data_IF_168352729573
#
_entry.id   IF_168352729573
#
_cell.length_a   1.000
_cell.length_b   1.000
_cell.length_c   1.000
_cell.angle_alpha   90.00
_cell.angle_beta   90.00
_cell.angle_gamma   90.00
#
_symmetry.space_group_name_H-M   'P 1'
#
loop_
_entity.id
_entity.type
_entity.pdbx_description
1 polymer ?
#
# COMPACT_ATOMS: atom_id res chain seq x y z
N UNK A 1 23.02 -9.25 12.65
CA UNK A 1 22.95 -7.53 12.13
C UNK A 1 23.69 -7.47 10.89
N UNK A 2 24.72 -8.40 10.55
CA UNK A 2 25.19 -8.15 9.03
C UNK A 2 24.37 -8.54 7.87
N UNK A 3 23.83 -9.64 7.98
CA UNK A 3 22.78 -10.11 6.72
C UNK A 3 21.47 -9.17 7.11
N UNK A 4 20.63 -8.46 7.74
CA UNK A 4 19.53 -7.60 7.93
C UNK A 4 19.62 -5.97 7.27
N UNK A 5 21.31 -5.72 7.25
CA UNK A 5 21.22 -4.84 6.38
C UNK A 5 21.57 -4.86 4.88
N UNK A 6 21.70 -6.20 4.40
CA UNK A 6 22.15 -6.49 3.12
C UNK A 6 20.43 -6.52 2.09
N UNK A 7 19.29 -7.46 3.38
CA UNK A 7 18.48 -7.61 3.21
C UNK A 7 17.33 -5.90 2.70
N UNK A 8 18.12 -4.90 3.62
CA UNK A 8 17.24 -3.52 3.02
C UNK A 8 17.65 -3.00 2.06
N UNK A 9 19.03 -3.14 2.13
CA UNK A 9 19.86 -2.32 1.22
C UNK A 9 19.28 -2.70 -0.38
N UNK A 10 19.15 -4.33 -0.53
CA UNK A 10 18.64 -4.76 -1.69
C UNK A 10 16.87 -5.03 -1.96
N UNK A 11 16.00 -4.30 -0.49
CA UNK A 11 14.83 -4.33 -0.80
C UNK A 11 14.58 -2.49 -1.53
N UNK A 12 15.82 -1.29 -1.08
CA UNK A 12 15.98 -0.31 -1.56
C UNK A 12 16.39 -0.42 -3.14
N UNK A 13 17.07 -1.14 -3.50
CA UNK A 13 17.53 -0.99 -4.38
C UNK A 13 16.59 -1.99 -5.39
N UNK A 14 15.88 -2.62 -5.45
CA UNK A 14 14.96 -2.94 -6.02
C UNK A 14 13.74 -2.22 -6.26
N UNK A 15 12.96 -1.11 -5.32
CA UNK A 15 12.39 -0.53 -5.57
C UNK A 15 12.69 0.54 -6.34
N UNK A 16 13.71 1.06 -6.16
CA UNK A 16 14.64 2.13 -7.25
C UNK A 16 14.63 1.59 -8.64
N UNK A 17 15.22 0.38 -8.75
CA UNK A 17 14.76 -0.14 -10.20
C UNK A 17 13.33 -0.42 -10.76
N UNK A 18 12.67 -0.13 -9.79
CA UNK A 18 11.07 -0.58 -10.01
C UNK A 18 10.47 -2.07 -10.81
N UNK A 19 11.40 -2.83 -9.45
CA UNK A 19 10.85 -4.24 -9.32
C UNK A 19 10.16 -4.25 -8.05
N UNK A 20 9.63 -5.95 -7.71
CA UNK A 20 8.78 -5.61 -6.57
C UNK A 20 10.12 -6.06 -5.04
N UNK A 21 8.95 -6.19 -4.57
CA UNK A 21 9.95 -6.30 -2.88
C UNK A 21 8.73 -7.22 -2.09
N UNK A 22 9.38 -8.00 -1.37
CA UNK A 22 7.59 -8.95 -0.46
C UNK A 22 8.27 -8.16 1.17
N UNK A 23 7.07 -7.61 1.43
CA UNK A 23 7.60 -7.22 2.96
C UNK A 23 6.32 -8.09 3.84
N UNK A 24 6.68 -8.63 4.77
CA UNK A 24 6.39 -9.13 5.92
C UNK A 24 5.93 -8.30 7.29
N UNK A 25 5.31 -8.41 7.65
CA UNK A 25 4.28 -8.02 8.33
C UNK A 25 5.04 -8.36 10.65
N UNK A 26 4.47 -7.71 11.22
CA UNK A 26 4.92 -8.48 12.73
C UNK A 26 3.87 -9.59 12.90
N UNK A 27 4.27 -10.80 13.42
CA UNK A 27 3.60 -12.17 13.80
C UNK A 27 2.75 -12.13 14.96
N UNK A 28 2.71 -10.85 15.45
CA UNK A 28 1.85 -10.47 16.37
C UNK A 28 0.35 -9.83 15.79
N UNK A 29 0.85 -9.09 14.50
CA UNK A 29 -0.14 -8.67 13.79
C UNK A 29 -1.27 -9.19 13.02
N UNK A 30 -1.01 -9.03 11.57
CA UNK A 30 -1.69 -9.82 10.49
C UNK A 30 -0.96 -11.01 10.10
N UNK A 31 0.13 -11.01 10.14
CA UNK A 31 1.11 -12.01 10.14
C UNK A 31 1.10 -12.09 8.81
N UNK A 32 0.87 -11.01 7.51
CA UNK A 32 0.81 -11.69 6.38
C UNK A 32 1.90 -11.08 5.70
N UNK A 33 2.23 -11.10 4.06
CA UNK A 33 3.70 -10.84 3.53
C UNK A 33 2.76 -9.75 2.29
N UNK A 34 3.07 -8.67 1.92
CA UNK A 34 2.84 -7.92 0.32
C UNK A 34 3.76 -8.17 -0.27
N UNK A 35 3.44 -8.02 -1.57
CA UNK A 35 3.77 -8.16 -2.74
C UNK A 35 3.98 -6.60 -2.98
N UNK A 36 4.94 -6.00 -3.26
CA UNK A 36 4.93 -4.25 -3.34
C UNK A 36 5.62 -3.82 -4.50
N UNK A 37 5.04 -2.35 -4.68
CA UNK A 37 6.03 -2.01 -6.13
C UNK A 37 6.33 -0.31 -5.82
N UNK A 38 6.87 0.60 -6.25
CA UNK A 38 6.45 1.98 -5.97
C UNK A 38 6.13 2.48 -7.44
N UNK A 39 4.84 3.30 -6.65
CA UNK A 39 3.43 3.57 -7.80
C UNK A 39 4.01 4.15 -9.40
N UNK A 40 5.04 4.96 -8.65
CA UNK A 40 5.96 5.98 -10.29
C UNK A 40 6.64 4.85 -11.13
N UNK A 41 6.41 3.45 -10.90
CA UNK A 41 7.33 2.40 -11.74
C UNK A 41 6.61 1.56 -12.02
N UNK A 42 4.72 1.67 -11.64
CA UNK A 42 4.14 0.53 -12.05
C UNK A 42 3.32 0.30 -13.61
N UNK A 43 3.31 -0.39 -14.00
CA UNK A 43 3.01 -0.94 -15.14
C UNK A 43 1.92 -2.18 -15.39
N UNK A 44 1.65 -2.28 -16.56
CA UNK A 44 0.22 -3.03 -16.43
C UNK A 44 0.49 -4.58 -16.31
N UNK A 45 1.97 -5.15 -16.65
CA UNK A 45 2.22 -6.45 -16.33
C UNK A 45 3.03 -6.43 -14.58
N UNK A 46 2.91 -5.37 -13.84
CA UNK A 46 2.97 -5.71 -12.33
C UNK A 46 1.53 -5.58 -12.02
N UNK A 47 1.07 -5.18 -12.24
CA UNK A 47 -0.72 -4.97 -11.73
C UNK A 47 -1.09 -7.06 -11.68
N UNK A 48 -0.97 -7.31 -13.13
CA UNK A 48 -1.23 -8.51 -13.72
C UNK A 48 -0.32 -9.84 -12.82
N UNK A 49 0.77 -9.44 -12.60
CA UNK A 49 1.82 -10.25 -11.79
C UNK A 49 1.02 -10.16 -9.69
N UNK A 50 0.67 -8.91 -9.62
CA UNK A 50 0.02 -8.77 -7.98
C UNK A 50 -1.46 -9.75 -8.36
N UNK A 51 -2.00 -9.85 -9.25
CA UNK A 51 -3.19 -10.28 -9.58
C UNK A 51 -3.15 -12.04 -9.39
N UNK A 52 -2.16 -12.49 -9.75
CA UNK A 52 -1.79 -13.72 -10.27
C UNK A 52 -1.23 -14.41 -9.23
N UNK A 53 -0.05 -13.77 -8.87
CA UNK A 53 0.82 -14.63 -7.93
C UNK A 53 0.84 -13.99 -6.43
N UNK A 54 -0.29 -12.77 -6.41
CA UNK A 54 -0.18 -12.41 -4.54
C UNK A 54 -1.86 -12.37 -4.51
N UNK A 55 -2.47 -12.53 -5.65
CA UNK A 55 -4.02 -12.48 -5.32
C UNK A 55 -4.65 -11.91 -4.57
N UNK A 56 -4.34 -11.08 -3.18
CA UNK A 56 -5.19 -10.11 -2.78
C UNK A 56 -5.78 -8.82 -3.35
N UNK A 57 -6.14 -8.06 -2.53
CA UNK A 57 -6.38 -6.63 -2.89
C UNK A 57 -5.15 -5.90 -3.44
N UNK A 58 -5.16 -5.06 -4.58
CA UNK A 58 -4.48 -3.88 -4.99
C UNK A 58 -4.79 -2.81 -4.86
N UNK A 59 -3.90 -2.27 -3.74
CA UNK A 59 -4.30 -0.97 -2.79
C UNK A 59 -3.18 -0.12 -3.26
N UNK A 60 -3.32 1.18 -3.12
CA UNK A 60 -2.06 2.51 -3.29
C UNK A 60 -2.11 2.60 -1.76
N UNK A 61 -0.89 2.79 -1.37
CA UNK A 61 -0.47 3.41 0.19
C UNK A 61 0.16 4.77 -0.13
N UNK A 62 -0.45 5.51 0.59
CA UNK A 62 0.20 6.96 0.89
C UNK A 62 0.62 7.92 1.48
N UNK A 63 1.37 8.42 1.43
CA UNK A 63 1.88 9.40 2.77
C UNK A 63 1.30 10.42 3.22
N UNK A 64 1.01 10.63 4.93
CA UNK A 64 -0.52 11.29 5.21
C UNK A 64 -0.44 12.71 5.12
N UNK A 65 1.02 13.15 4.57
CA UNK A 65 0.72 14.79 4.29
C UNK A 65 0.70 14.33 2.75
N UNK A 66 0.79 13.88 1.81
CA UNK A 66 -0.06 14.16 0.77
C UNK A 66 -1.55 13.73 0.73
N UNK A 67 -2.06 13.01 1.44
CA UNK A 67 -3.16 12.91 1.58
C UNK A 67 -4.19 13.34 2.16
N UNK A 68 -3.67 14.63 3.25
CA UNK A 68 -4.01 15.76 3.96
C UNK A 68 -4.47 16.71 2.76
N UNK A 69 -3.18 17.04 2.51
CA UNK A 69 -3.38 18.02 0.93
C UNK A 69 -4.44 17.72 0.02
N UNK A 70 -4.58 16.47 -0.28
CA UNK A 70 -5.65 16.00 -0.98
C UNK A 70 -6.99 16.10 -0.63
N UNK A 71 -7.49 16.23 0.90
CA UNK A 71 -8.21 15.97 1.85
C UNK A 71 -9.05 15.31 2.07
N UNK A 72 -8.48 13.61 1.45
CA UNK A 72 -8.31 12.66 1.77
C UNK A 72 -8.49 12.34 2.65
N UNK A 73 -9.57 11.34 3.48
CA UNK A 73 -10.11 11.11 5.31
C UNK A 73 -10.41 9.29 5.42
N UNK A 74 -9.77 8.76 6.32
CA UNK A 74 -10.09 7.50 6.00
C UNK A 74 -11.64 7.22 6.10
N UNK A 75 -12.00 6.22 5.41
CA UNK A 75 -13.03 5.09 4.94
C UNK A 75 -14.08 4.69 6.32
N UNK A 76 -13.41 4.73 7.05
CA UNK A 76 -13.88 4.23 8.76
C UNK A 76 -14.90 5.97 9.14
N UNK A 77 -14.10 7.16 8.68
CA UNK A 77 -14.72 8.16 9.58
C UNK A 77 -15.79 8.67 8.79
N UNK A 78 -15.81 8.54 7.35
CA UNK A 78 -16.46 8.81 6.14
C UNK A 78 -18.03 7.87 6.88
N UNK A 79 -18.25 6.75 7.15
CA UNK A 79 -19.15 5.70 7.46
C UNK A 79 -19.41 6.32 8.67
N UNK A 80 -19.03 6.57 9.91
CA UNK A 80 -18.88 7.08 10.63
C UNK A 80 -19.79 8.39 10.63
N UNK A 81 -19.52 9.16 10.07
CA UNK A 81 -19.96 10.28 9.63
C UNK A 81 -21.29 9.97 9.40
N UNK A 82 -21.88 9.56 8.13
CA UNK A 82 -23.12 8.63 7.77
C UNK A 82 -23.75 8.17 9.04
N UNK A 83 -23.32 8.02 10.02
CA UNK A 83 -24.38 7.52 11.52
C UNK A 83 -24.93 8.81 11.80
N UNK A 84 -24.64 10.40 11.20
CA UNK A 84 -25.99 11.09 11.53
C UNK A 84 -26.72 11.03 11.23
N UNK A 85 -26.95 10.81 10.01
CA UNK A 85 -28.16 10.97 8.88
C UNK A 85 -28.88 9.04 9.15
N UNK A 86 -28.16 7.96 9.72
CA UNK A 86 -28.80 6.41 9.75
C UNK A 86 -27.52 5.91 10.88
N UNK A 87 -28.15 6.16 12.14
CA UNK A 87 -27.77 5.13 13.22
C UNK A 87 -26.85 3.95 12.89
N UNK A 88 -27.44 2.80 11.63
CA UNK A 88 -27.30 1.95 11.77
C UNK A 88 -25.69 1.63 10.81
N UNK A 89 -25.09 2.52 10.39
CA UNK A 89 -23.62 3.16 9.89
C UNK A 89 -22.38 3.08 11.40
N UNK A 90 -23.12 3.88 12.16
CA UNK A 90 -22.19 3.67 13.50
C UNK A 90 -22.06 2.32 14.18
N UNK A 91 -22.80 1.32 13.96
CA UNK A 91 -22.82 -0.19 14.11
C UNK A 91 -21.35 -0.73 13.30
N UNK A 92 -21.58 -0.09 12.05
CA UNK A 92 -20.46 -0.57 11.03
C UNK A 92 -18.87 -0.36 11.00
N UNK A 93 -18.85 0.91 12.09
CA UNK A 93 -17.56 1.30 12.86
C UNK A 93 -17.49 0.65 14.21
N UNK A 94 -17.98 0.23 14.81
CA UNK A 94 -17.90 -0.16 16.31
C UNK A 94 -16.88 -1.64 16.50
N UNK A 95 -16.38 -1.37 16.91
CA UNK A 95 -14.51 -2.15 17.44
C UNK A 95 -13.52 -2.27 17.11
N UNK A 96 -12.51 -2.64 17.08
CA UNK A 96 -11.47 -2.72 16.31
C UNK A 96 -11.14 -3.79 15.90
N UNK A 97 -10.59 -3.94 14.98
CA UNK A 97 -9.48 -5.50 14.47
C UNK A 97 -8.89 -6.03 15.73
N UNK A 98 -8.85 -7.22 15.00
CA UNK A 98 -8.38 -8.30 16.01
C UNK A 98 -6.48 -8.01 16.78
N UNK A 99 -6.17 -6.97 15.80
CA UNK A 99 -4.91 -6.31 16.02
C UNK A 99 -4.80 -5.06 16.67
N UNK A 100 -6.02 -4.74 16.81
CA UNK A 100 -6.21 -3.21 17.66
C UNK A 100 -5.77 -2.23 16.67
N UNK A 101 -5.62 -2.12 15.42
CA UNK A 101 -5.66 -0.95 14.77
C UNK A 101 -7.23 -0.66 14.03
N UNK A 102 -7.14 0.76 13.49
CA UNK A 102 -8.11 0.95 12.99
C UNK A 102 -7.82 0.95 10.82
N UNK A 103 -8.66 0.27 10.10
CA UNK A 103 -8.43 0.10 8.74
C UNK A 103 -8.10 1.30 7.84
N UNK A 104 -6.79 1.84 6.93
CA UNK A 104 -5.85 2.62 6.59
C UNK A 104 -6.93 3.09 5.22
N UNK A 105 -8.06 1.89 4.80
CA UNK A 105 -9.08 2.44 3.62
C UNK A 105 -9.18 3.85 4.00
N UNK A 106 -9.19 4.34 2.81
CA UNK A 106 -10.06 5.73 2.41
C UNK A 106 -11.01 5.36 0.98
N UNK A 107 -11.29 6.09 0.28
CA UNK A 107 -12.17 6.43 -1.40
C UNK A 107 -11.02 5.51 -2.36
N UNK A 108 -12.08 4.41 -2.89
CA UNK A 108 -11.42 3.53 -4.05
C UNK A 108 -11.45 4.79 -5.05
N UNK A 109 -10.51 4.93 -6.16
CA UNK A 109 -10.73 5.83 -7.51
C UNK A 109 -10.60 5.26 -9.03
N UNK A 110 -10.53 6.02 -9.92
CA UNK A 110 -10.41 5.45 -10.89
C UNK A 110 -9.71 7.02 -12.07
N UNK A 111 -8.53 6.57 -12.85
CA UNK A 111 -8.15 7.89 -13.48
C UNK A 111 -9.52 8.09 -14.61
N UNK A 112 -10.08 9.46 -14.84
CA UNK A 112 -10.92 8.81 -16.05
C UNK A 112 -10.83 8.91 -17.09
N UNK A 113 -9.65 8.68 -17.55
CA UNK A 113 -9.39 8.18 -19.08
C UNK A 113 -8.96 6.38 -18.88
N UNK A 114 -9.47 5.87 -18.24
CA UNK A 114 -9.84 4.70 -18.01
C UNK A 114 -11.33 3.97 -18.59
N UNK A 115 -11.09 2.76 -19.31
CA UNK A 115 -12.45 2.26 -19.73
C UNK A 115 -13.24 1.42 -18.59
N UNK A 116 -12.94 0.96 -17.91
CA UNK A 116 -13.87 0.24 -16.89
C UNK A 116 -13.17 0.61 -15.16
N UNK A 117 -12.06 0.55 -15.52
CA UNK A 117 -11.11 1.11 -14.33
C UNK A 117 -10.78 -0.44 -13.65
N UNK A 118 -10.73 -1.50 -13.93
CA UNK A 118 -10.34 -2.82 -13.28
C UNK A 118 -9.71 -3.67 -13.90
N UNK A 119 -9.30 -3.47 -15.60
CA UNK A 119 -8.57 -4.39 -16.13
C UNK A 119 -6.75 -3.76 -15.64
N UNK A 120 -5.93 -4.93 -16.17
CA UNK A 120 -4.45 -4.86 -15.61
C UNK A 120 -4.20 -3.38 -15.80
N UNK A 121 -4.35 -2.86 -17.24
CA UNK A 121 -4.17 -1.77 -17.63
C UNK A 121 -4.65 -0.08 -17.15
N UNK A 122 -6.00 -0.17 -16.82
CA UNK A 122 -6.46 0.57 -16.13
C UNK A 122 -5.71 0.99 -14.87
N UNK A 123 -6.23 0.40 -13.88
CA UNK A 123 -5.33 -0.09 -12.09
C UNK A 123 -4.24 0.71 -12.53
N UNK A 124 -3.21 -0.03 -13.39
CA UNK A 124 -2.08 0.61 -13.32
C UNK A 124 -1.76 1.50 -13.97
N UNK A 125 -2.65 2.33 -14.82
CA UNK A 125 -2.92 3.63 -15.42
C UNK A 125 -3.36 4.58 -14.20
N UNK A 126 -4.23 4.04 -13.13
CA UNK A 126 -4.63 4.90 -11.93
C UNK A 126 -3.55 4.85 -11.25
N UNK A 127 -2.92 4.26 -11.02
CA UNK A 127 -1.46 4.00 -9.86
C UNK A 127 -0.35 4.94 -10.43
N UNK A 128 -0.09 4.80 -11.64
CA UNK A 128 1.00 5.53 -12.26
C UNK A 128 0.59 7.60 -11.92
N UNK A 129 -0.59 7.70 -12.53
CA UNK A 129 -0.76 9.26 -12.78
C UNK A 129 -1.42 9.05 -11.10
N UNK A 130 -1.59 8.81 -10.30
CA UNK A 130 -1.71 9.12 -8.86
C UNK A 130 -0.40 9.06 -8.53
N UNK A 131 0.59 8.61 -8.95
CA UNK A 131 2.07 8.80 -8.60
C UNK A 131 2.66 10.30 -8.81
N UNK A 132 1.98 10.73 -10.07
CA UNK A 132 2.35 12.27 -10.60
C UNK A 132 1.56 12.90 -9.71
N UNK A 133 0.54 13.17 -9.59
CA UNK A 133 -0.14 13.86 -8.66
C UNK A 133 0.16 13.78 -7.17
N UNK A 134 1.03 12.89 -6.69
CA UNK A 134 1.81 13.06 -5.73
C UNK A 134 2.96 13.54 -5.43
N UNK A 135 3.69 12.90 -6.70
CA UNK A 135 5.10 14.43 -7.07
C UNK A 135 4.85 15.88 -7.11
N UNK A 136 3.38 16.26 -7.64
CA UNK A 136 3.63 17.61 -7.88
C UNK A 136 2.14 18.35 -6.80
N UNK A 137 2.29 17.39 -5.89
CA UNK A 137 1.24 17.58 -4.82
C UNK A 137 1.52 19.41 -3.97
N UNK A 138 2.59 20.23 -4.38
CA UNK A 138 2.64 21.22 -3.86
C UNK A 138 2.27 22.01 -5.38
N UNK A 139 2.51 21.89 -6.29
CA UNK A 139 2.45 22.23 -7.46
C UNK A 139 1.21 21.96 -8.62
N UNK A 140 0.05 22.33 -8.11
CA UNK A 140 -1.06 22.03 -8.82
C UNK A 140 -2.02 20.71 -8.50
N UNK A 141 -0.99 19.87 -8.04
CA UNK A 141 -1.54 18.23 -7.96
C UNK A 141 -3.20 17.86 -6.90
N UNK A 142 -3.10 18.97 -6.26
CA UNK A 142 -4.94 18.91 -5.81
C UNK A 142 -5.29 18.76 -7.18
N UNK A 143 -5.19 19.95 -8.10
CA UNK A 143 -6.13 20.45 -9.02
C UNK A 143 -6.00 19.15 -10.07
N UNK A 144 -4.76 18.93 -10.27
CA UNK A 144 -4.48 17.47 -10.94
C UNK A 144 -5.66 16.05 -10.84
N UNK A 145 -5.34 16.07 -9.33
CA UNK A 145 -6.53 15.04 -8.80
C UNK A 145 -7.60 15.14 -8.99
N UNK A 146 -8.55 16.20 -8.66
CA UNK A 146 -9.88 16.58 -8.54
C UNK A 146 -10.22 16.65 -10.61
N UNK A 147 -9.07 16.86 -11.20
CA UNK A 147 -9.53 16.83 -12.42
C UNK A 147 -9.66 15.64 -12.93
N UNK A 148 -8.52 14.89 -12.72
CA UNK A 148 -8.24 13.49 -13.77
C UNK A 148 -8.64 12.21 -12.74
N UNK A 149 -9.22 12.78 -11.55
CA UNK A 149 -9.85 11.65 -11.25
C UNK A 149 -11.07 11.40 -10.84
N UNK A 150 -11.64 9.87 -10.56
CA UNK A 150 -13.26 10.13 -10.07
C UNK A 150 -13.78 8.91 -8.95
N UNK A 151 -14.26 8.84 -8.31
CA UNK A 151 -14.55 7.65 -6.95
C UNK A 151 -16.34 7.47 -7.14
N UNK A 152 -16.91 6.26 -6.85
CA UNK A 152 -15.88 5.37 -6.44
C UNK A 152 -14.86 4.69 -8.11
N UNK A 153 -14.13 3.75 -7.36
CA UNK A 153 -13.43 3.42 -8.39
C UNK A 153 -12.60 2.00 -8.08
N UNK A 154 -11.72 1.45 -8.42
CA UNK A 154 -10.58 -0.21 -8.58
C UNK A 154 -10.09 -0.08 -8.00
N UNK A 155 -9.43 0.90 -7.57
CA UNK A 155 -7.76 0.99 -6.48
C UNK A 155 -8.04 2.01 -5.66
N UNK A 156 -8.29 0.90 -4.21
CA UNK A 156 -8.49 1.76 -3.05
C UNK A 156 -7.05 2.10 -2.55
N UNK A 157 -7.75 3.42 -1.76
CA UNK A 157 -6.41 4.20 -1.36
C UNK A 157 -5.98 3.71 0.03
N UNK A 158 -5.03 3.63 0.86
CA UNK A 158 -4.82 3.16 2.02
C UNK A 158 -3.63 4.89 2.05
N UNK A 159 -4.45 5.14 3.67
CA UNK A 159 -3.72 6.58 4.34
C UNK A 159 -2.49 6.12 5.32
N UNK A 160 -1.18 6.43 5.29
CA UNK A 160 -0.40 5.72 5.62
C UNK A 160 -0.25 7.16 7.25
N UNK A 161 -0.05 6.30 8.36
CA UNK A 161 -0.40 7.38 9.80
C UNK A 161 0.66 8.38 9.62
N UNK A 162 0.38 9.19 10.48
CA UNK A 162 0.90 10.54 10.02
C UNK A 162 2.65 10.46 10.75
N UNK A 163 2.76 10.00 11.21
CA UNK A 163 4.27 9.24 11.84
C UNK A 163 5.00 8.07 11.42
N UNK A 164 4.50 7.65 10.31
CA UNK A 164 4.82 6.24 9.87
C UNK A 164 4.69 5.19 10.64
N UNK A 165 6.05 4.80 11.18
CA UNK A 165 6.31 3.35 11.98
C UNK A 165 6.01 3.80 13.24
N UNK A 166 6.30 5.11 13.99
CA UNK A 166 5.99 5.57 15.51
C UNK A 166 4.69 5.63 15.86
N UNK A 167 3.58 5.63 14.57
CA UNK A 167 2.13 5.42 14.69
C UNK A 167 1.62 4.07 14.68
N UNK A 168 2.09 3.64 14.08
CA UNK A 168 1.52 2.16 13.44
C UNK A 168 2.58 1.52 12.59
N UNK A 169 2.35 -0.23 12.54
CA UNK A 169 3.52 -1.11 11.77
C UNK A 169 2.73 -1.74 11.14
N UNK A 170 1.66 -1.67 10.07
CA UNK A 170 0.68 -1.88 9.71
C UNK A 170 1.74 -1.51 7.89
N UNK A 171 1.11 -2.72 6.78
CA UNK A 171 1.96 -2.76 5.44
C UNK A 171 2.03 -1.40 5.23
N UNK A 172 0.72 -0.68 5.10
CA UNK A 172 1.30 0.75 4.40
C UNK A 172 1.95 1.39 4.93
N UNK A 173 2.00 1.68 6.33
CA UNK A 173 3.15 2.77 6.99
C UNK A 173 4.44 1.81 6.66
N UNK A 174 4.78 0.70 6.97
CA UNK A 174 5.86 0.25 5.99
C UNK A 174 6.48 0.24 4.65
N UNK A 175 5.55 0.00 4.10
CA UNK A 175 5.70 0.28 2.55
C UNK A 175 6.28 1.93 2.01
N UNK A 176 5.14 2.72 2.49
CA UNK A 176 5.54 4.19 2.80
C UNK A 176 6.90 4.43 3.26
N UNK A 177 7.03 4.22 4.22
CA UNK A 177 8.75 4.12 5.26
C UNK A 177 9.92 3.42 4.00
N UNK A 178 9.16 2.92 3.24
CA UNK A 178 10.29 2.11 2.61
C UNK A 178 10.49 2.72 1.32
N UNK A 179 9.64 3.81 0.23
CA UNK A 179 10.06 4.40 -0.20
C UNK A 179 10.49 5.65 -0.09
N UNK A 180 10.57 6.17 1.10
CA UNK A 180 11.27 7.55 1.77
C UNK A 180 12.89 6.96 1.70
N UNK A 181 13.03 5.60 2.05
CA UNK A 181 14.43 4.97 2.49
C UNK A 181 14.84 5.34 0.71
N UNK A 182 14.09 4.90 0.45
CA UNK A 182 14.66 5.07 -1.70
C UNK A 182 14.78 5.97 -2.02
N UNK A 183 14.12 7.11 -1.65
CA UNK A 183 14.49 8.44 -1.91
C UNK A 183 13.64 8.83 -3.50
N UNK A 184 11.76 8.24 -2.90
CA UNK A 184 10.98 7.88 -3.96
C UNK A 184 9.74 8.45 -3.83
N UNK A 185 8.67 8.59 -4.63
CA UNK A 185 7.55 9.38 -4.47
C UNK A 185 6.73 8.36 -3.55
N UNK A 186 6.40 8.84 -2.39
CA UNK A 186 6.00 8.22 -1.28
C UNK A 186 4.48 7.86 -1.29
N UNK A 187 4.53 7.03 -2.72
CA UNK A 187 3.17 5.89 -3.13
C UNK A 187 3.59 4.82 -3.55
N UNK A 188 3.09 3.64 -3.05
CA UNK A 188 3.64 2.24 -3.15
C UNK A 188 2.02 1.39 -3.42
N UNK A 189 2.20 0.69 -4.30
CA UNK A 189 1.18 -0.40 -4.75
C UNK A 189 1.49 -1.68 -4.15
N UNK A 190 0.31 -2.01 -3.30
CA UNK A 190 0.22 -2.92 -2.59
C UNK A 190 -0.27 -3.85 -2.45
N UNK A 191 -0.01 -5.60 -2.75
CA UNK A 191 -1.42 -6.97 -2.67
C UNK A 191 -0.83 -8.03 -1.88
N UNK A 192 -1.46 -8.11 -0.92
CA UNK A 192 -1.67 -9.54 0.36
C UNK A 192 -1.29 -10.38 -0.94
N UNK A 193 -0.25 -11.39 -0.20
CA UNK A 193 0.12 -12.61 -1.15
C UNK A 193 -0.71 -13.70 -0.34
N UNK A 194 -1.65 -14.21 -1.11
CA UNK A 194 -2.61 -15.15 -0.91
C UNK A 194 -2.16 -17.25 -1.35
N UNK A 195 -2.54 -18.02 -0.27
CA UNK A 195 -2.47 -19.36 -0.67
C UNK A 195 -3.92 -19.63 -1.13
N UNK A 196 -3.84 -19.97 -2.75
CA UNK A 196 -5.27 -20.56 -3.37
C UNK A 196 -5.34 -22.24 -2.94
N UNK A 197 -4.71 -22.90 -1.91
CA UNK A 197 -4.78 -23.99 -1.21
C UNK A 197 -4.85 -24.26 -0.32
N UNK A 198 -5.01 -23.47 0.74
CA UNK A 198 -5.09 -23.16 2.13
C UNK A 198 -6.23 -21.85 2.21
N UNK A 199 -6.85 -21.45 0.71
CA UNK A 199 -7.40 -20.82 1.56
C UNK A 199 -7.25 -19.32 2.44
N UNK A 200 -5.50 -19.06 2.99
CA UNK A 200 -5.62 -18.48 3.90
C UNK A 200 -4.07 -17.56 3.05
N UNK A 201 -3.97 -16.28 4.38
CA UNK A 201 -2.04 -15.61 3.64
C UNK A 201 -1.20 -16.42 3.33
N UNK A 202 0.08 -16.38 2.44
CA UNK A 202 0.80 -17.35 2.08
C UNK A 202 1.52 -17.29 3.36
N UNK A 203 2.27 -18.72 3.41
CA UNK A 203 2.89 -18.45 4.18
C UNK A 203 4.16 -17.61 4.86
N UNK A 204 5.08 -17.33 5.57
CA UNK A 204 6.51 -17.23 5.20
C UNK A 204 7.39 -17.59 4.68
N UNK A 205 7.31 -19.10 4.75
CA UNK A 205 7.80 -19.90 4.46
C UNK A 205 8.24 -20.25 2.99
N UNK A 206 6.81 -20.24 2.61
CA UNK A 206 5.96 -19.97 1.10
C UNK A 206 6.84 -18.95 0.08
N UNK A 207 6.58 -17.82 0.93
CA UNK A 207 6.91 -16.28 0.69
C UNK A 207 8.42 -16.16 0.34
N UNK A 208 9.13 -17.22 1.05
CA UNK A 208 10.80 -16.98 0.83
C UNK A 208 11.06 -17.89 -0.03
N UNK A 209 10.25 -18.78 -0.40
CA UNK A 209 10.56 -19.92 -1.58
C UNK A 209 10.28 -19.01 -3.07
N UNK A 210 8.90 -18.24 -2.56
CA UNK A 210 8.82 -17.22 -4.00
C UNK A 210 9.77 -16.00 -4.26
N UNK A 211 10.30 -16.07 -3.70
CA UNK A 211 11.13 -14.80 -3.40
C UNK A 211 12.73 -15.20 -3.87
N UNK A 212 13.20 -16.30 -3.24
CA UNK A 212 14.07 -17.20 -3.77
C UNK A 212 14.45 -17.43 -5.40
N UNK A 213 13.09 -18.19 -5.48
CA UNK A 213 13.02 -18.28 -6.97
C UNK A 213 12.48 -17.58 -8.11
N UNK A 214 12.54 -16.37 -7.76
CA UNK A 214 12.06 -15.21 -8.89
C UNK A 214 13.09 -13.95 -8.35
N UNK A 215 14.19 -14.31 -7.37
CA UNK A 215 15.02 -13.29 -7.09
C UNK A 215 14.81 -11.91 -6.27
N UNK A 216 13.82 -11.56 -5.92
CA UNK A 216 12.70 -10.79 -5.14
C UNK A 216 13.37 -10.57 -3.72
N UNK A 217 13.64 -9.28 -3.27
CA UNK A 217 14.12 -9.00 -1.88
C UNK A 217 12.81 -9.60 -0.57
N UNK A 218 13.11 -9.93 0.18
CA UNK A 218 11.93 -10.02 1.35
C UNK A 218 12.65 -9.38 2.54
N UNK A 219 12.04 -8.35 2.79
CA UNK A 219 11.77 -7.91 4.06
C UNK A 219 10.90 -7.70 5.47
N UNK A 220 11.60 -8.23 6.64
CA UNK A 220 10.47 -8.40 7.98
C UNK A 220 10.26 -6.92 8.22
N UNK A 221 9.81 -6.60 9.37
CA UNK A 221 9.74 -5.00 9.23
C UNK A 221 10.19 -4.95 11.05
N UNK A 222 11.11 -6.29 11.49
CA UNK A 222 11.70 -5.39 12.51
C UNK A 222 13.13 -5.00 11.97
N UNK A 223 13.64 -4.91 10.75
CA UNK A 223 14.41 -4.66 9.84
C UNK A 223 14.25 -3.14 9.96
N UNK A 224 12.89 -2.48 9.63
CA UNK A 224 12.47 -1.03 8.85
C UNK A 224 12.34 -0.57 10.06
N UNK A 225 12.02 -1.50 11.36
CA UNK A 225 11.74 -0.92 12.68
C UNK A 225 13.53 -0.53 13.74
N UNK A 226 13.88 -1.03 13.15
CA UNK A 226 15.19 -1.37 13.92
C UNK A 226 16.29 -0.19 12.74
N UNK A 227 16.20 0.15 11.39
CA UNK A 227 16.22 1.08 10.53
C UNK A 227 15.65 3.07 11.44
N UNK A 228 14.25 2.81 11.70
CA UNK A 228 13.80 3.91 11.96
C UNK A 228 13.51 4.74 13.05
N UNK A 229 14.76 3.45 14.30
CA UNK A 229 14.84 3.87 15.80
C UNK A 229 17.09 4.38 15.40
N UNK A 230 17.24 4.07 14.52
CA UNK A 230 18.68 4.51 14.13
C UNK A 230 18.76 5.73 14.05
N UNK A 231 17.65 6.42 13.21
CA UNK A 231 17.65 7.47 12.54
C UNK A 231 17.21 8.71 13.02
#
# INVERSE_FOLDING_TARGET
MAESLLSLAEAIAALKAGRFVLVHDDKTRENEIDMVIAAEHVKPYHIATMRKDAGGLVCLAIANYITSKLGLVYMHDIIADMGKVNPIFLKLTEGRTTYGDKPSFSIAINHRSTYTGVTDQDRALTIYKMAEVCKNIDNGGVEQFARNFRAPGHVPILIASKRLLHDRMGHTELCVYLTQLADLIPAIAICEMMDSATHKALSVDAAQEYASKFGIPLIDASELKANAKAA
#
